data_IF_174427663698
#
_entry.id   IF_174427663698
#
_cell.length_a   1.000
_cell.length_b   1.000
_cell.length_c   1.000
_cell.angle_alpha   90.00
_cell.angle_beta   90.00
_cell.angle_gamma   90.00
#
_symmetry.space_group_name_H-M   'P 1'
#
loop_
_entity.id
_entity.type
_entity.pdbx_description
1 polymer ?
#
# COMPACT_ATOMS: atom_id res chain seq x y z
N UNK A 1 1.43 18.99 2.06
CA UNK A 1 2.16 19.35 2.09
C UNK A 1 2.67 18.69 0.26
N UNK A 2 1.91 18.09 0.11
CA UNK A 2 2.49 18.01 -1.86
C UNK A 2 3.32 16.62 -1.33
N UNK A 3 3.10 16.33 -0.88
CA UNK A 3 4.19 15.06 -0.27
C UNK A 3 3.73 13.40 -1.49
N UNK A 4 4.53 12.39 -1.66
CA UNK A 4 4.52 11.68 -2.67
C UNK A 4 3.84 10.72 -1.71
N UNK A 5 2.59 10.18 -1.54
CA UNK A 5 2.43 9.27 -0.71
C UNK A 5 2.47 7.48 -1.48
N UNK A 6 2.93 6.10 -0.71
CA UNK A 6 2.88 4.79 -0.81
C UNK A 6 2.45 4.52 0.40
N UNK A 7 1.95 3.14 0.67
CA UNK A 7 1.01 2.31 1.16
C UNK A 7 1.27 1.39 1.19
N UNK A 8 1.73 0.43 2.15
CA UNK A 8 1.61 -1.27 2.69
C UNK A 8 0.69 -1.89 2.00
N UNK A 9 0.73 -3.07 1.74
CA UNK A 9 -0.33 -4.10 0.79
C UNK A 9 -1.55 -4.24 2.20
N UNK A 10 -1.21 -3.74 3.07
CA UNK A 10 -2.17 -4.18 4.07
C UNK A 10 -2.52 -2.57 4.39
N UNK A 11 -2.62 -1.82 3.67
CA UNK A 11 -3.02 -0.24 4.20
C UNK A 11 -3.32 0.21 2.62
N UNK A 12 -3.84 -0.70 1.83
CA UNK A 12 -4.47 -0.40 0.79
C UNK A 12 -5.77 -0.09 0.58
N UNK A 13 -5.98 1.61 -0.24
CA UNK A 13 -7.12 2.07 -0.03
C UNK A 13 -7.72 3.19 0.84
N UNK A 14 -6.23 3.14 2.05
CA UNK A 14 -6.12 3.89 3.24
C UNK A 14 -6.73 5.32 2.93
N UNK A 15 -5.81 5.68 1.23
CA UNK A 15 -5.83 6.67 0.72
C UNK A 15 -6.15 6.47 -0.67
N UNK A 16 -7.34 6.93 -1.38
CA UNK A 16 -7.74 6.47 -2.65
C UNK A 16 -6.58 6.52 -3.64
N UNK A 17 -6.19 5.49 -4.48
CA UNK A 17 -4.91 5.17 -5.22
C UNK A 17 -4.95 5.84 -6.45
N UNK A 18 -6.59 6.64 -6.56
CA UNK A 18 -6.44 7.40 -7.81
C UNK A 18 -6.23 8.42 -7.37
N UNK A 19 -6.27 9.12 -5.98
CA UNK A 19 -5.18 10.59 -5.60
C UNK A 19 -4.22 11.20 -6.06
N UNK A 20 -3.96 12.14 -6.51
CA UNK A 20 -2.62 12.46 -7.45
C UNK A 20 -1.49 12.46 -6.87
N UNK A 21 -1.54 12.36 -5.60
CA UNK A 21 -0.59 12.26 -4.81
C UNK A 21 0.28 10.62 -4.48
N UNK A 22 -0.80 9.72 -4.73
CA UNK A 22 -0.40 8.60 -4.11
C UNK A 22 0.06 7.56 -5.36
N UNK A 23 0.85 6.67 -4.62
CA UNK A 23 1.67 6.17 -5.56
C UNK A 23 0.93 4.10 -5.63
N UNK A 24 -0.07 4.37 -4.63
CA UNK A 24 -0.52 2.88 -4.31
C UNK A 24 0.47 2.19 -3.12
N UNK A 25 0.09 1.08 -2.90
CA UNK A 25 1.02 -0.46 -2.55
C UNK A 25 1.70 -1.07 -3.15
N UNK A 26 2.72 -0.16 -3.64
CA UNK A 26 4.17 -0.79 -4.71
C UNK A 26 5.67 -0.71 -3.81
N UNK A 27 5.75 -0.87 -2.36
CA UNK A 27 6.90 -0.56 -1.84
C UNK A 27 7.36 -1.74 -2.31
N UNK A 28 7.13 -3.03 -2.56
CA UNK A 28 7.80 -4.09 -3.45
C UNK A 28 8.32 -3.42 -4.71
N UNK A 29 7.77 -2.80 -5.60
CA UNK A 29 8.33 -2.63 -7.01
C UNK A 29 9.91 -1.59 -6.80
N UNK A 30 10.45 -1.94 -7.76
CA UNK A 30 11.86 -1.56 -8.23
C UNK A 30 11.83 0.62 -8.20
N UNK A 31 10.97 0.85 -8.80
CA UNK A 31 10.79 2.14 -9.15
C UNK A 31 10.19 3.16 -8.26
N UNK A 32 9.48 1.79 -7.07
CA UNK A 32 8.98 2.97 -5.96
C UNK A 32 10.19 3.21 -4.45
N UNK A 33 10.78 1.59 -4.80
CA UNK A 33 12.15 1.63 -3.70
C UNK A 33 12.90 2.56 -4.43
N UNK A 34 13.37 3.07 -5.30
CA UNK A 34 14.11 3.90 -6.30
C UNK A 34 13.90 5.39 -5.54
N UNK A 35 12.61 5.40 -5.43
CA UNK A 35 12.40 6.75 -5.12
C UNK A 35 11.96 7.16 -3.85
N UNK A 36 12.02 6.10 -2.68
CA UNK A 36 11.73 5.90 -1.45
C UNK A 36 13.46 6.62 -0.70
N UNK A 37 14.64 6.08 -1.22
CA UNK A 37 15.89 5.80 -1.34
C UNK A 37 16.70 7.23 -1.54
N UNK A 38 16.21 7.78 -2.54
CA UNK A 38 16.27 9.18 -3.11
C UNK A 38 15.74 9.99 -2.06
N UNK A 39 14.84 10.30 -1.47
CA UNK A 39 14.03 10.61 -0.94
C UNK A 39 14.87 11.49 0.15
N UNK A 40 14.82 13.16 0.89
CA UNK A 40 15.33 13.76 1.86
C UNK A 40 15.07 13.33 2.89
N UNK A 41 13.43 12.96 2.85
CA UNK A 41 13.10 12.72 4.52
C UNK A 41 11.80 11.74 4.03
N UNK A 42 11.80 10.48 4.59
CA UNK A 42 10.62 9.51 4.96
C UNK A 42 9.58 9.60 5.83
N UNK A 43 8.93 9.82 5.91
CA UNK A 43 7.63 9.80 7.06
C UNK A 43 6.77 8.73 7.18
N UNK A 44 7.48 7.18 7.77
CA UNK A 44 6.60 6.29 8.06
C UNK A 44 5.44 5.81 9.09
N UNK A 45 4.12 6.43 9.14
CA UNK A 45 2.89 6.54 9.83
C UNK A 45 2.52 5.00 10.11
N UNK A 46 2.27 4.44 11.73
CA UNK A 46 1.28 3.43 11.30
C UNK A 46 2.13 1.83 10.93
N UNK A 47 2.91 2.03 11.04
CA UNK A 47 3.71 1.05 9.64
C UNK A 47 4.66 0.25 10.31
N UNK A 48 4.69 -1.36 10.51
CA UNK A 48 6.03 -2.05 10.76
C UNK A 48 7.33 -2.18 9.89
N UNK A 49 6.60 -1.73 8.64
CA UNK A 49 7.72 -1.85 7.59
C UNK A 49 8.23 -3.28 7.58
N UNK A 50 7.68 -4.31 7.96
CA UNK A 50 7.91 -5.54 7.37
C UNK A 50 8.28 -5.79 5.84
N UNK A 51 9.57 -7.14 6.30
CA UNK A 51 9.94 -7.04 4.92
C UNK A 51 9.01 -8.09 3.80
N UNK A 52 8.05 -8.39 4.37
CA UNK A 52 6.95 -8.91 3.31
C UNK A 52 6.12 -7.71 3.00
N UNK A 53 6.50 -6.28 3.16
CA UNK A 53 5.92 -5.06 2.41
C UNK A 53 6.88 -4.80 0.95
N UNK A 54 8.31 -5.48 1.43
CA UNK A 54 9.05 -5.16 0.12
C UNK A 54 9.52 -6.30 -0.68
N UNK A 55 8.99 -7.14 -0.04
CA UNK A 55 9.43 -8.80 -0.63
C UNK A 55 10.93 -8.73 -0.62
N UNK A 56 11.73 -8.21 0.17
CA UNK A 56 13.21 -8.44 0.15
C UNK A 56 13.51 -8.05 1.76
N UNK A 57 14.98 -8.01 1.51
CA UNK A 57 15.54 -8.34 2.94
C UNK A 57 15.61 -6.71 3.33
N UNK A 58 15.15 -6.16 4.23
CA UNK A 58 15.25 -5.02 5.16
C UNK A 58 16.53 -4.39 4.88
N UNK A 59 17.67 -5.16 4.90
CA UNK A 59 19.06 -4.61 4.82
C UNK A 59 19.16 -4.36 3.61
N UNK A 60 18.65 -4.39 2.34
CA UNK A 60 18.82 -4.08 1.04
C UNK A 60 18.31 -2.68 0.73
N UNK A 61 17.18 -2.03 1.22
CA UNK A 61 16.35 -0.97 1.67
C UNK A 61 16.96 0.12 1.94
N UNK A 62 16.99 1.30 1.43
CA UNK A 62 17.13 2.60 1.80
C UNK A 62 15.99 3.64 2.04
N UNK A 63 15.51 4.06 2.86
CA UNK A 63 14.77 5.26 3.34
C UNK A 63 15.08 6.15 3.72
N UNK A 64 15.14 6.85 2.35
CA UNK A 64 15.62 8.44 2.54
C UNK A 64 17.14 8.53 3.09
N UNK A 65 17.28 9.78 2.91
CA UNK A 65 18.45 10.78 3.63
C UNK A 65 17.82 10.51 5.23
N UNK A 66 16.77 11.03 5.77
CA UNK A 66 16.01 11.19 7.47
C UNK A 66 14.91 10.29 7.40
N UNK A 67 14.41 9.09 8.39
CA UNK A 67 13.58 8.43 8.81
C UNK A 67 12.84 8.57 9.88
N UNK A 68 11.54 9.50 9.66
CA UNK A 68 10.82 10.04 10.73
C UNK A 68 9.90 8.42 10.63
N UNK A 69 9.70 8.24 12.15
CA UNK A 69 8.50 7.17 12.76
C UNK A 69 7.67 7.60 13.33
N UNK A 70 6.45 7.24 12.85
CA UNK A 70 5.32 7.67 14.01
C UNK A 70 4.39 6.54 14.19
N UNK A 71 4.73 5.49 15.75
CA UNK A 71 3.73 4.42 16.03
C UNK A 71 3.23 4.61 17.56
N UNK A 72 2.11 4.03 17.88
CA UNK A 72 1.48 3.94 19.16
C UNK A 72 2.41 2.89 20.07
N UNK A 73 3.42 2.11 19.22
CA UNK A 73 4.01 0.67 20.05
C UNK A 73 5.25 1.12 19.90
N UNK A 74 5.93 1.51 20.66
CA UNK A 74 7.43 1.67 21.20
C UNK A 74 8.14 0.61 20.50
N UNK A 75 8.04 -0.33 20.37
CA UNK A 75 8.49 -1.59 19.84
C UNK A 75 8.72 -1.59 18.35
N UNK A 76 7.73 -1.46 17.82
CA UNK A 76 7.44 -1.05 16.25
C UNK A 76 7.98 0.11 16.13
N UNK A 77 8.48 1.08 16.61
CA UNK A 77 9.24 2.41 16.14
C UNK A 77 10.59 1.92 16.22
N UNK A 78 11.30 1.14 16.29
CA UNK A 78 12.87 0.57 16.26
C UNK A 78 12.62 -0.79 15.34
N UNK A 79 12.02 -1.21 14.91
CA UNK A 79 11.86 -3.02 14.51
C UNK A 79 11.96 -2.53 12.62
N UNK A 80 13.17 -3.46 12.25
CA UNK A 80 13.77 -3.41 11.22
C UNK A 80 14.32 -2.27 10.51
N UNK A 81 13.73 -1.14 10.88
CA UNK A 81 14.50 0.24 10.18
C UNK A 81 14.75 1.12 11.48
N UNK A 82 15.84 1.55 11.89
CA UNK A 82 15.93 2.53 12.66
C UNK A 82 15.81 3.98 12.55
N UNK A 83 14.56 5.13 13.45
CA UNK A 83 14.20 5.82 12.71
C UNK A 83 15.15 6.95 13.43
N UNK A 84 15.34 8.04 12.70
CA UNK A 84 16.73 9.40 12.42
C UNK A 84 15.83 10.33 13.96
N UNK A 85 14.09 10.05 13.92
CA UNK A 85 13.07 10.60 15.02
C UNK A 85 11.81 9.80 14.87
N UNK A 86 11.94 8.96 16.28
CA UNK A 86 10.57 8.57 16.35
C UNK A 86 9.84 9.18 17.46
N UNK A 87 8.60 9.31 17.07
CA UNK A 87 7.35 9.76 17.38
C UNK A 87 6.34 9.13 17.73
N UNK A 88 6.43 8.42 19.51
CA UNK A 88 5.42 7.66 20.05
C UNK A 88 4.23 8.02 20.53
N UNK A 89 3.33 8.00 19.41
CA UNK A 89 2.19 9.01 19.33
C UNK A 89 0.67 8.26 18.60
N UNK A 90 -0.47 8.39 18.69
CA UNK A 90 -1.65 8.32 17.91
C UNK A 90 -1.12 9.05 16.45
N UNK A 91 -1.52 8.20 15.37
CA UNK A 91 -1.09 8.54 13.99
C UNK A 91 -2.24 9.90 13.50
N UNK A 92 -3.49 9.61 13.91
CA UNK A 92 -4.10 10.62 13.53
C UNK A 92 -3.82 12.52 14.47
N UNK A 93 -3.81 11.91 15.68
CA UNK A 93 -3.32 12.87 16.48
C UNK A 93 -2.00 13.83 16.26
N UNK A 94 -1.18 12.76 16.01
CA UNK A 94 0.03 13.25 15.01
C UNK A 94 0.17 14.09 13.75
N UNK A 95 -0.35 13.10 12.89
CA UNK A 95 -0.77 13.77 11.52
C UNK A 95 -1.38 15.17 11.22
N UNK A 96 -2.79 15.57 12.29
CA UNK A 96 -3.20 16.93 12.51
C UNK A 96 -2.78 17.77 13.10
N UNK A 97 -1.66 17.82 14.13
CA UNK A 97 -0.64 18.35 14.48
C UNK A 97 0.62 18.41 12.95
N UNK A 98 0.79 17.96 12.49
CA UNK A 98 2.13 18.34 11.24
C UNK A 98 1.11 19.02 10.62
N UNK A 99 -0.22 18.46 10.25
CA UNK A 99 -0.91 19.52 8.94
C UNK A 99 -1.10 21.03 9.62
N UNK A 100 -1.04 21.36 10.78
CA UNK A 100 -1.52 22.52 11.25
C UNK A 100 -0.13 23.43 11.34
N UNK A 101 0.76 22.57 11.27
CA UNK A 101 2.39 23.32 11.77
C UNK A 101 3.18 23.75 10.10
N UNK A 102 2.36 22.54 9.06
CA UNK A 102 3.04 22.79 7.96
C UNK A 102 1.98 23.37 6.73
N UNK A 103 1.22 24.04 7.26
CA UNK A 103 -0.33 25.07 6.28
C UNK A 103 0.28 26.01 5.48
N UNK A 104 0.00 26.01 4.48
CA UNK A 104 0.66 26.89 3.64
C UNK A 104 2.54 26.69 3.14
N UNK A 105 3.06 25.72 3.26
CA UNK A 105 4.22 25.26 2.19
C UNK A 105 3.50 24.81 0.89
N UNK A 106 4.01 25.59 0.01
CA UNK A 106 3.55 24.97 -1.22
C UNK A 106 4.71 23.66 -1.59
N UNK A 107 4.65 22.70 -2.15
CA UNK A 107 5.02 21.61 -3.17
C UNK A 107 5.00 21.73 -4.54
N UNK A 108 5.75 21.70 -5.49
CA UNK A 108 5.18 21.60 -6.82
C UNK A 108 6.05 20.14 -7.02
N UNK A 109 5.14 19.93 -8.43
CA UNK A 109 5.59 18.88 -9.36
C UNK A 109 5.79 17.48 -8.34
N UNK A 110 4.66 17.33 -7.30
CA UNK A 110 4.27 16.52 -7.03
C UNK A 110 3.39 15.21 -7.73
N UNK A 111 2.59 15.85 -8.20
CA UNK A 111 1.48 14.84 -8.48
C UNK A 111 2.28 14.65 -10.23
N UNK A 112 2.81 15.16 -10.98
CA UNK A 112 3.76 14.47 -11.84
C UNK A 112 4.93 13.77 -11.80
N UNK A 113 5.43 13.57 -10.53
CA UNK A 113 6.22 12.58 -9.96
C UNK A 113 5.57 11.44 -9.53
N UNK A 114 4.25 11.55 -9.21
CA UNK A 114 3.45 10.51 -8.76
C UNK A 114 3.04 9.40 -10.15
N UNK A 115 2.18 10.31 -10.76
CA UNK A 115 2.29 10.06 -12.00
C UNK A 115 3.16 9.48 -12.75
N UNK A 116 4.25 9.63 -12.97
CA UNK A 116 5.34 8.73 -13.41
C UNK A 116 5.71 7.59 -12.60
N UNK A 117 5.69 7.68 -11.35
CA UNK A 117 5.79 6.44 -10.77
C UNK A 117 4.74 5.43 -11.03
N UNK A 118 3.52 5.64 -11.11
CA UNK A 118 2.59 4.96 -11.48
C UNK A 118 2.77 3.97 -13.28
N UNK A 119 3.42 4.93 -13.33
CA UNK A 119 3.26 4.61 -15.06
C UNK A 119 4.90 3.58 -15.17
N UNK A 120 5.73 3.88 -14.31
CA UNK A 120 6.62 2.98 -14.05
C UNK A 120 6.81 1.10 -13.52
N UNK A 121 5.69 1.94 -12.19
CA UNK A 121 5.27 0.54 -11.76
C UNK A 121 4.59 -0.04 -12.74
N UNK A 122 4.05 0.22 -13.25
CA UNK A 122 2.75 -0.57 -14.41
C UNK A 122 3.61 -1.31 -14.92
N UNK A 123 4.31 -0.65 -15.86
CA UNK A 123 5.63 -1.41 -16.60
C UNK A 123 6.59 -2.01 -15.92
N UNK A 124 6.92 -2.19 -14.87
CA UNK A 124 7.21 -3.47 -14.62
C UNK A 124 6.13 -4.64 -14.16
N UNK A 125 4.86 -4.63 -14.26
CA UNK A 125 4.03 -5.67 -14.06
C UNK A 125 3.77 -6.13 -15.96
N UNK A 126 3.81 -5.13 -16.62
CA UNK A 126 3.40 -5.30 -17.74
C UNK A 126 4.08 -6.29 -19.04
N UNK A 127 4.92 -7.38 -18.15
CA UNK A 127 5.76 -7.92 -18.97
C UNK A 127 5.05 -9.17 -18.95
N UNK A 128 5.54 -10.28 -20.41
CA UNK A 128 4.75 -11.29 -20.86
C UNK A 128 4.56 -12.51 -20.09
N UNK A 129 5.07 -12.76 -18.41
CA UNK A 129 5.07 -13.34 -17.60
C UNK A 129 3.66 -13.25 -16.76
N UNK A 130 3.17 -11.95 -16.69
CA UNK A 130 2.78 -11.04 -15.61
C UNK A 130 1.12 -10.93 -16.59
N UNK A 131 1.34 -10.22 -17.86
CA UNK A 131 0.39 -9.79 -18.76
C UNK A 131 -1.50 -10.60 -18.87
N UNK A 132 -1.52 -11.75 -18.58
CA UNK A 132 -3.03 -11.99 -18.39
C UNK A 132 -3.16 -12.04 -16.79
N UNK A 133 -2.41 -11.91 -15.87
CA UNK A 133 -2.92 -11.45 -15.00
C UNK A 133 -3.57 -9.89 -14.76
N UNK A 134 -2.49 -9.19 -15.25
CA UNK A 134 -2.91 -7.71 -15.53
C UNK A 134 -4.17 -7.65 -16.59
N UNK A 135 -4.51 -8.32 -17.38
CA UNK A 135 -5.33 -8.31 -18.49
C UNK A 135 -6.67 -8.79 -17.31
N UNK A 136 -6.67 -9.80 -16.50
CA UNK A 136 -7.63 -9.93 -15.76
C UNK A 136 -7.92 -9.33 -14.98
N UNK A 137 -6.96 -8.33 -14.02
CA UNK A 137 -7.04 -7.65 -13.02
C UNK A 137 -7.70 -6.37 -13.81
N UNK A 138 -7.27 -5.68 -15.19
CA UNK A 138 -7.84 -4.72 -15.54
C UNK A 138 -9.42 -5.13 -16.35
N UNK A 139 -9.69 -6.33 -16.48
CA UNK A 139 -11.28 -6.94 -16.49
C UNK A 139 -11.89 -7.05 -15.10
N UNK A 140 -11.94 -7.13 -14.23
CA UNK A 140 -12.13 -7.25 -13.16
C UNK A 140 -12.23 -5.31 -12.35
N UNK A 141 -11.70 -4.49 -12.76
CA UNK A 141 -11.47 -3.29 -12.14
C UNK A 141 -13.11 -2.61 -12.89
N UNK A 142 -13.20 -3.00 -14.73
CA UNK A 142 -14.38 -2.59 -15.01
C UNK A 142 -15.52 -2.91 -14.52
N UNK A 143 -15.70 -4.17 -14.13
CA UNK A 143 -17.13 -4.70 -13.38
C UNK A 143 -17.15 -4.71 -12.49
N UNK A 144 -16.37 -4.77 -11.42
CA UNK A 144 -16.66 -4.73 -9.86
C UNK A 144 -17.21 -3.13 -9.71
N UNK A 145 -18.09 -3.17 -8.51
CA UNK A 145 -18.74 -2.15 -7.82
C UNK A 145 -17.71 -1.68 -7.43
N UNK A 146 -18.03 -0.42 -7.21
CA UNK A 146 -16.87 0.70 -6.39
C UNK A 146 -16.45 0.52 -5.34
N UNK A 147 -17.58 0.08 -4.51
CA UNK A 147 -17.54 -0.11 -3.15
C UNK A 147 -16.87 -2.12 -2.44
N UNK A 148 -16.90 -2.77 -3.69
CA UNK A 148 -16.57 -4.30 -3.47
C UNK A 148 -15.31 -4.37 -2.54
N UNK A 149 -15.46 -5.35 -1.50
CA UNK A 149 -15.05 -6.10 -0.70
C UNK A 149 -13.97 -6.84 -1.51
N UNK A 150 -12.96 -7.06 -1.81
CA UNK A 150 -12.31 -8.56 -2.42
C UNK A 150 -11.02 -9.08 -1.48
N UNK A 151 -11.87 -9.97 -1.05
CA UNK A 151 -10.68 -10.83 -0.54
C UNK A 151 -10.15 -11.93 -1.23
N UNK A 152 -8.64 -12.13 -0.75
CA UNK A 152 -7.76 -12.85 -1.45
C UNK A 152 -7.15 -13.91 -0.90
N UNK A 153 -6.68 -15.02 -1.36
CA UNK A 153 -5.83 -16.13 -1.05
C UNK A 153 -4.73 -16.36 -1.38
N UNK A 154 -3.31 -16.88 -1.35
CA UNK A 154 -1.81 -16.76 -1.41
C UNK A 154 -1.78 -17.03 -2.99
N UNK A 155 -2.56 -16.23 -3.93
CA UNK A 155 -2.30 -16.82 -5.60
C UNK A 155 -1.58 -15.63 -5.96
N UNK A 156 -1.21 -15.97 -7.41
CA UNK A 156 -0.16 -15.09 -8.31
C UNK A 156 -0.73 -14.09 -8.80
N UNK A 157 -2.21 -13.77 -8.93
CA UNK A 157 -3.36 -12.99 -9.20
C UNK A 157 -3.36 -12.29 -8.16
N UNK A 158 -3.44 -12.43 -6.70
CA UNK A 158 -3.16 -11.78 -5.53
C UNK A 158 -1.79 -11.00 -5.62
N UNK A 159 -0.78 -11.56 -5.41
CA UNK A 159 0.51 -10.82 -5.69
C UNK A 159 0.59 -9.92 -6.58
N UNK A 160 0.29 -10.30 -8.06
CA UNK A 160 0.53 -8.84 -8.74
C UNK A 160 -0.86 -8.13 -8.30
N UNK A 161 -1.72 -8.32 -8.29
CA UNK A 161 -2.81 -7.00 -7.83
C UNK A 161 -2.38 -6.21 -6.40
N UNK A 162 -1.62 -6.70 -5.37
CA UNK A 162 -1.27 -6.27 -4.36
C UNK A 162 -0.47 -4.76 -4.96
N UNK A 163 0.16 -4.48 -6.18
CA UNK A 163 0.67 -3.46 -6.37
C UNK A 163 0.12 -2.55 -7.48
N UNK A 164 -0.63 -3.61 -8.29
CA UNK A 164 -1.28 -3.05 -9.65
C UNK A 164 -2.94 -2.68 -9.86
N UNK A 165 -3.56 -3.42 -9.31
CA UNK A 165 -5.22 -3.23 -9.16
C UNK A 165 -5.36 -2.13 -7.97
N UNK A 166 -5.82 -1.03 -8.56
CA UNK A 166 -6.49 0.14 -7.73
C UNK A 166 -7.58 -0.01 -7.18
N UNK A 167 -7.44 0.65 -5.89
CA UNK A 167 -8.62 0.73 -4.23
C UNK A 167 -8.55 2.01 -3.95
N UNK A 168 -10.14 2.67 -4.32
CA UNK A 168 -10.23 3.35 -3.82
C UNK A 168 -10.63 4.04 -2.12
N UNK A 169 -11.03 3.15 -1.98
CA UNK A 169 -11.71 3.04 -0.34
C UNK A 169 -11.23 2.29 0.54
N UNK A 170 -11.25 2.44 2.23
CA UNK A 170 -10.62 1.85 2.77
C UNK A 170 -11.40 0.36 3.01
N UNK A 171 -10.22 -1.11 3.72
CA UNK A 171 -10.82 -2.07 3.37
C UNK A 171 -11.59 -2.69 2.25
N UNK A 172 -10.96 -1.83 0.99
CA UNK A 172 -11.36 -2.63 -0.07
C UNK A 172 -10.80 -3.93 -0.55
N UNK A 173 -9.61 -3.92 -0.36
CA UNK A 173 -8.51 -5.22 -0.41
C UNK A 173 -8.29 -5.85 0.91
N UNK A 174 -8.22 -7.34 0.44
CA UNK A 174 -7.74 -7.29 2.32
C UNK A 174 -6.89 -9.24 1.33
N UNK A 175 -5.46 -9.26 1.73
CA UNK A 175 -4.38 -10.19 1.75
C UNK A 175 -3.99 -10.42 2.78
N UNK A 176 -3.81 -12.05 3.14
CA UNK A 176 -3.24 -12.63 4.78
C UNK A 176 -1.74 -11.64 4.52
N UNK A 177 -1.35 -10.92 4.42
CA UNK A 177 0.15 -10.04 4.77
C UNK A 177 1.11 -10.86 5.50
N UNK A 178 0.55 -11.13 6.91
CA UNK A 178 1.28 -11.34 7.83
C UNK A 178 2.13 -12.91 7.55
N UNK A 179 0.80 -14.16 7.27
CA UNK A 179 1.44 -15.34 7.24
C UNK A 179 1.49 -15.77 6.23
N UNK A 180 0.66 -15.09 5.08
CA UNK A 180 0.48 -15.74 3.66
C UNK A 180 -0.57 -17.04 3.82
N UNK A 181 -1.04 -17.00 5.16
CA UNK A 181 -2.61 -18.33 4.95
C UNK A 181 -3.40 -18.70 3.94
N UNK A 182 -3.10 -19.58 3.82
CA UNK A 182 -4.15 -20.06 2.49
C UNK A 182 -5.24 -20.63 2.92
N UNK A 183 -6.76 -20.21 2.36
CA UNK A 183 -7.74 -20.66 2.62
C UNK A 183 -8.46 -19.91 3.30
N UNK A 184 -8.06 -18.50 3.61
CA UNK A 184 -8.44 -17.28 4.57
C UNK A 184 -9.62 -16.80 3.41
N UNK A 185 -9.13 -16.53 2.38
CA UNK A 185 -10.42 -15.78 1.23
C UNK A 185 -11.52 -16.06 1.34
N UNK A 186 -11.90 -17.21 1.50
CA UNK A 186 -13.37 -17.41 1.08
C UNK A 186 -14.36 -17.19 2.92
N UNK A 187 -13.50 -17.47 4.24
CA UNK A 187 -13.98 -17.23 5.17
C UNK A 187 -14.20 -15.17 5.82
N UNK A 188 -13.09 -14.83 5.36
CA UNK A 188 -12.85 -13.30 5.22
C UNK A 188 -14.17 -12.69 4.86
N UNK A 189 -14.25 -12.99 3.04
CA UNK A 189 -15.22 -12.53 2.74
C UNK A 189 -16.38 -12.73 2.84
N UNK A 190 -16.93 -14.14 3.74
CA UNK A 190 -18.41 -14.46 4.29
C UNK A 190 -18.82 -13.66 5.53
N UNK A 191 -17.06 -13.48 6.22
CA UNK A 191 -17.27 -12.43 7.84
C UNK A 191 -17.48 -11.19 6.60
N UNK A 192 -16.74 -10.21 6.02
CA UNK A 192 -16.82 -9.07 5.49
C UNK A 192 -18.39 -8.84 5.11
N UNK A 193 -18.94 -9.49 4.49
CA UNK A 193 -19.97 -9.72 3.90
C UNK A 193 -21.66 -10.04 5.14
N UNK A 194 -21.47 -10.58 6.30
CA UNK A 194 -21.99 -10.55 7.53
C UNK A 194 -21.71 -9.09 8.18
N UNK A 195 -20.53 -8.73 8.21
CA UNK A 195 -20.37 -7.21 8.94
C UNK A 195 -20.99 -6.62 8.10
N UNK A 196 -21.11 -6.34 6.77
CA UNK A 196 -21.39 -5.35 5.80
C UNK A 196 -22.39 -5.98 4.71
N UNK A 197 -23.85 -6.12 5.04
CA UNK A 197 -24.16 -6.81 4.35
C UNK A 197 -24.89 -6.29 2.95
N UNK A 198 -24.75 -4.55 3.00
CA UNK A 198 -25.01 -4.56 1.58
C UNK A 198 -23.79 -4.10 0.98
N UNK A 199 -22.66 -3.94 1.23
CA UNK A 199 -21.10 -4.26 0.39
C UNK A 199 -21.39 -5.33 -0.52
N UNK A 200 -20.90 -5.53 -1.98
CA UNK A 200 -20.50 -6.88 -2.58
C UNK A 200 -19.10 -7.22 -1.74
N UNK A 201 -19.14 -8.06 -1.69
CA UNK A 201 -17.81 -9.06 -1.66
C UNK A 201 -17.51 -10.31 -2.62
N UNK A 202 -16.43 -10.40 -3.04
CA UNK A 202 -15.34 -10.91 -3.92
C UNK A 202 -14.23 -11.76 -3.32
N UNK A 203 -14.21 -13.12 -3.85
CA UNK A 203 -12.76 -13.61 -3.34
C UNK A 203 -11.93 -14.08 -4.55
N UNK A 204 -10.96 -14.08 -4.71
CA UNK A 204 -9.92 -14.52 -5.57
C UNK A 204 -9.13 -15.43 -4.46
N UNK A 205 -9.23 -16.66 -4.96
CA UNK A 205 -8.35 -18.22 -4.76
C UNK A 205 -8.36 -18.75 -5.49
N UNK A 206 -7.01 -19.55 -4.94
CA UNK A 206 -6.31 -20.44 -5.62
C UNK A 206 -7.19 -21.71 -5.87
N UNK A 207 -6.61 -23.37 -6.21
CA UNK A 207 -7.35 -24.54 -6.48
C UNK A 207 -6.54 -25.21 -4.47
N UNK A 208 -5.25 -24.14 -4.34
CA UNK A 208 -4.95 -25.43 -2.93
C UNK A 208 -6.33 -25.03 -1.94
#
# INVERSE_FOLDING_TARGET
LGALVVTTTAAKGAIPETHPLSAGATLELEPTQRVLAAADIVLAVGSELAETSFWTSAASIRLGDQLIRVDIDPAQLVRSFRPDLAILGDAALTMAALTERLAGTPVTGAEERAARLWAENRAEHEVPETMNRCRMLNMLAEYLPENCFISLDSTQVAYTGASYFRIDHPNGWHFPNGFGTLGTGVPTAIGAKLGAPERPAMVIAGDG
#
